data_IF_018201972201
#
_entry.id   IF_018201972201
#
_cell.length_a   1.000
_cell.length_b   1.000
_cell.length_c   1.000
_cell.angle_alpha   90.00
_cell.angle_beta   90.00
_cell.angle_gamma   90.00
#
_symmetry.space_group_name_H-M   'P 1'
#
loop_
_entity.id
_entity.type
_entity.pdbx_description
1 polymer ?
#
# COMPACT_ATOMS: atom_id res chain seq x y z
N UNK A 1 -58.80 -40.65 47.32
CA UNK A 1 -57.61 -40.39 47.10
C UNK A 1 -57.83 -39.45 45.87
N UNK A 2 -56.89 -37.85 46.07
CA UNK A 2 -58.22 -37.18 45.24
C UNK A 2 -56.60 -36.92 44.43
N UNK A 3 -56.05 -37.02 43.20
CA UNK A 3 -55.14 -36.71 42.39
C UNK A 3 -54.94 -35.11 42.11
N UNK A 4 -54.09 -34.47 42.80
CA UNK A 4 -53.80 -32.77 42.46
C UNK A 4 -52.78 -32.82 41.07
N UNK A 5 -53.31 -32.28 40.10
CA UNK A 5 -52.47 -32.02 38.97
C UNK A 5 -51.61 -30.37 38.96
N UNK A 6 -50.58 -30.66 39.30
CA UNK A 6 -49.56 -29.37 39.10
C UNK A 6 -49.75 -28.64 37.52
N UNK A 7 -50.09 -27.61 38.12
CA UNK A 7 -49.82 -26.28 36.47
C UNK A 7 -48.63 -25.79 36.64
N UNK A 8 -47.73 -26.64 35.77
CA UNK A 8 -46.57 -25.53 35.37
C UNK A 8 -46.65 -24.29 34.67
N UNK A 9 -46.47 -22.99 35.44
CA UNK A 9 -47.07 -21.61 34.45
C UNK A 9 -45.94 -21.22 33.61
N UNK A 10 -45.88 -20.95 32.45
CA UNK A 10 -45.17 -20.49 31.32
C UNK A 10 -45.13 -19.39 31.21
N UNK A 11 -44.11 -18.84 32.64
CA UNK A 11 -44.02 -17.58 32.85
C UNK A 11 -42.44 -16.69 32.41
N UNK A 12 -41.77 -18.25 32.40
CA UNK A 12 -40.31 -18.18 32.03
C UNK A 12 -39.92 -17.80 29.96
N UNK A 13 -40.66 -18.30 29.52
CA UNK A 13 -40.69 -18.00 28.18
C UNK A 13 -40.42 -16.61 27.34
N UNK A 14 -40.87 -15.59 28.40
CA UNK A 14 -40.80 -14.32 27.70
C UNK A 14 -39.50 -13.58 28.04
N UNK A 15 -38.97 -13.55 29.01
CA UNK A 15 -37.74 -13.30 29.42
C UNK A 15 -36.65 -14.04 28.58
N UNK A 16 -36.30 -15.14 28.12
CA UNK A 16 -35.24 -16.02 27.28
C UNK A 16 -36.01 -15.20 25.45
N UNK A 17 -36.63 -15.25 25.55
CA UNK A 17 -36.92 -14.81 24.08
C UNK A 17 -36.64 -13.39 23.87
N UNK A 18 -36.60 -12.06 24.58
CA UNK A 18 -36.58 -11.03 24.59
C UNK A 18 -34.79 -10.68 24.86
N UNK A 19 -34.18 -11.44 25.37
CA UNK A 19 -32.44 -11.40 25.42
C UNK A 19 -31.71 -11.94 24.05
N UNK A 20 -32.52 -13.18 23.61
CA UNK A 20 -32.08 -13.92 22.45
C UNK A 20 -32.34 -12.93 21.17
N UNK A 21 -33.38 -12.18 21.61
CA UNK A 21 -33.84 -10.84 20.29
C UNK A 21 -32.88 -10.06 20.36
N UNK A 22 -31.92 -9.63 21.71
CA UNK A 22 -31.35 -8.44 21.71
C UNK A 22 -29.96 -8.91 21.31
N UNK A 23 -29.46 -10.45 21.69
CA UNK A 23 -27.87 -11.09 21.00
C UNK A 23 -27.97 -10.93 19.30
N UNK A 24 -29.50 -11.62 18.87
CA UNK A 24 -29.64 -11.91 17.17
C UNK A 24 -29.28 -10.35 16.46
N UNK A 25 -29.80 -8.91 17.24
CA UNK A 25 -29.89 -7.56 16.86
C UNK A 25 -28.23 -7.24 17.08
N UNK A 26 -27.65 -7.55 18.07
CA UNK A 26 -26.31 -7.27 18.21
C UNK A 26 -25.34 -7.92 17.27
N UNK A 27 -25.33 -8.58 16.87
CA UNK A 27 -24.42 -9.16 15.29
C UNK A 27 -24.22 -8.62 14.04
N UNK A 28 -25.17 -7.05 14.19
CA UNK A 28 -25.11 -5.85 12.78
C UNK A 28 -23.41 -5.70 12.86
N UNK A 29 -22.86 -6.67 11.87
CA UNK A 29 -21.34 -6.62 11.39
C UNK A 29 -20.94 -5.53 11.82
N UNK A 30 -19.48 -5.68 12.33
CA UNK A 30 -18.87 -4.70 12.66
C UNK A 30 -18.35 -4.73 11.33
N UNK A 31 -18.50 -3.83 10.07
CA UNK A 31 -17.55 -3.97 8.88
C UNK A 31 -16.34 -3.45 9.02
N UNK A 32 -15.34 -3.62 9.60
CA UNK A 32 -14.15 -3.26 9.74
C UNK A 32 -13.29 -2.38 8.44
N UNK A 33 -14.21 -1.32 8.27
CA UNK A 33 -13.90 -0.61 7.06
C UNK A 33 -12.55 -0.12 7.01
N UNK A 34 -11.57 -0.99 5.98
CA UNK A 34 -10.40 -0.79 5.18
C UNK A 34 -9.75 0.53 5.10
N UNK A 35 -9.70 1.28 5.78
CA UNK A 35 -9.24 2.38 4.74
C UNK A 35 -8.28 1.93 3.45
N UNK A 36 -8.44 2.09 2.24
CA UNK A 36 -7.87 2.09 1.35
C UNK A 36 -7.01 3.60 1.06
N UNK A 37 -5.86 3.66 0.58
CA UNK A 37 -5.36 4.54 0.74
C UNK A 37 -4.96 4.05 -1.01
N UNK A 38 -5.44 4.63 -1.60
CA UNK A 38 -4.41 4.53 -2.84
C UNK A 38 -4.08 5.82 -3.97
N UNK A 39 -2.63 5.45 -3.89
CA UNK A 39 -1.47 6.84 -4.35
C UNK A 39 -0.91 6.11 -5.40
N UNK A 40 -0.74 6.79 -6.68
CA UNK A 40 -0.37 6.81 -7.70
C UNK A 40 1.57 7.49 -7.80
N UNK A 41 2.53 7.00 -8.24
CA UNK A 41 3.72 7.91 -8.27
C UNK A 41 3.47 8.23 -9.87
N UNK A 42 3.03 9.25 -10.80
CA UNK A 42 3.53 9.40 -11.70
C UNK A 42 4.63 9.75 -12.21
N UNK A 43 5.13 10.41 -13.44
CA UNK A 43 6.72 10.56 -13.83
C UNK A 43 6.71 11.36 -13.18
N UNK A 44 8.66 11.20 -13.07
CA UNK A 44 9.07 11.85 -12.05
C UNK A 44 10.12 12.46 -12.69
N UNK A 45 10.82 13.35 -12.52
CA UNK A 45 12.09 13.86 -12.97
C UNK A 45 13.03 14.02 -11.69
N UNK A 46 14.15 13.67 -12.15
CA UNK A 46 15.52 13.77 -10.88
C UNK A 46 16.34 15.29 -11.42
N UNK A 47 16.36 16.13 -10.94
CA UNK A 47 17.20 16.99 -11.20
C UNK A 47 18.45 17.27 -9.90
N UNK A 48 19.64 17.33 -10.43
CA UNK A 48 20.68 17.87 -9.22
C UNK A 48 21.23 19.15 -9.60
N UNK A 49 21.34 19.50 -8.72
CA UNK A 49 21.90 20.83 -7.84
C UNK A 49 23.14 20.77 -7.69
N UNK A 50 23.88 19.25 -7.40
CA UNK A 50 25.45 19.79 -6.86
C UNK A 50 26.22 19.88 -7.78
N UNK A 51 26.14 20.27 -9.10
CA UNK A 51 27.07 20.35 -10.19
C UNK A 51 27.80 19.02 -10.79
N UNK A 52 27.42 17.86 -9.95
CA UNK A 52 28.08 16.59 -10.46
C UNK A 52 27.02 15.50 -11.16
N UNK A 53 27.60 14.93 -11.84
CA UNK A 53 26.34 14.14 -12.51
C UNK A 53 26.09 12.64 -11.57
N UNK A 54 24.49 12.82 -11.47
CA UNK A 54 23.77 11.55 -11.13
C UNK A 54 23.51 10.24 -11.58
N UNK A 55 23.80 9.18 -11.59
CA UNK A 55 23.36 8.28 -12.55
C UNK A 55 22.31 7.02 -12.02
N UNK A 56 21.80 7.29 -10.77
CA UNK A 56 21.05 6.22 -10.27
C UNK A 56 20.08 7.54 -9.26
N UNK A 57 18.75 6.59 -9.61
CA UNK A 57 17.98 7.06 -8.32
C UNK A 57 17.12 5.53 -7.91
N UNK A 58 16.77 5.46 -6.53
CA UNK A 58 16.29 4.73 -5.96
C UNK A 58 15.21 5.35 -4.66
N UNK A 59 14.23 4.48 -4.95
CA UNK A 59 13.17 4.60 -3.83
C UNK A 59 13.11 3.48 -3.03
N UNK A 60 12.30 3.53 -1.59
CA UNK A 60 11.95 2.37 -0.80
C UNK A 60 11.00 2.62 -0.36
N UNK A 61 10.08 1.19 0.01
CA UNK A 61 8.81 1.34 0.62
C UNK A 61 8.71 0.75 1.23
N UNK A 62 8.33 1.29 2.60
CA UNK A 62 8.51 -0.45 3.89
C UNK A 62 6.77 -0.51 3.90
N UNK A 63 6.44 -1.81 4.48
CA UNK A 63 5.01 -2.58 4.95
C UNK A 63 4.41 -3.03 3.56
N UNK A 64 4.84 -3.17 1.93
CA UNK A 64 4.26 -3.40 0.95
C UNK A 64 5.32 -4.84 0.72
N UNK A 65 4.51 -6.05 1.10
CA UNK A 65 4.84 -7.30 1.21
C UNK A 65 4.56 -8.03 0.13
N UNK A 66 3.35 -7.28 -0.18
CA UNK A 66 2.86 -8.08 -1.20
C UNK A 66 3.30 -7.20 -3.28
N UNK A 67 3.59 -8.00 -3.73
CA UNK A 67 3.95 -7.54 -4.92
C UNK A 67 2.67 -6.85 -5.50
N UNK A 68 2.85 -5.22 -5.24
CA UNK A 68 1.74 -4.29 -6.04
C UNK A 68 1.74 -4.76 -7.67
N UNK A 69 -0.03 -4.47 -8.16
CA UNK A 69 -0.04 -4.49 -9.56
C UNK A 69 0.69 -3.57 -9.92
N UNK A 70 1.87 -3.13 -10.34
CA UNK A 70 2.62 -1.86 -10.59
C UNK A 70 1.98 -1.58 -12.59
N UNK A 71 1.99 -0.57 -12.21
CA UNK A 71 2.08 0.13 -13.62
C UNK A 71 3.39 0.96 -13.64
N UNK A 72 4.42 0.63 -14.49
CA UNK A 72 6.13 1.35 -14.91
C UNK A 72 5.95 2.17 -15.97
N UNK A 73 6.27 3.51 -16.31
CA UNK A 73 6.53 4.43 -17.11
C UNK A 73 8.09 3.67 -17.68
N UNK A 74 7.92 2.54 -18.59
CA UNK A 74 8.94 2.40 -19.26
C UNK A 74 10.11 3.56 -19.97
N UNK A 75 9.29 4.79 -20.03
CA UNK A 75 9.83 6.09 -20.80
C UNK A 75 10.50 6.77 -19.91
N UNK A 76 11.10 6.65 -18.70
CA UNK A 76 11.76 7.19 -17.85
C UNK A 76 13.20 7.46 -18.22
N UNK A 77 13.91 8.61 -17.51
CA UNK A 77 15.26 8.83 -17.91
C UNK A 77 15.91 7.42 -18.14
N UNK A 78 16.24 6.72 -17.03
CA UNK A 78 17.11 5.60 -16.78
C UNK A 78 16.25 4.31 -17.23
N UNK A 79 15.34 4.37 -18.28
CA UNK A 79 14.36 3.18 -18.70
C UNK A 79 13.53 2.34 -17.42
N UNK A 80 13.32 1.58 -18.02
CA UNK A 80 12.79 0.86 -17.10
C UNK A 80 13.18 0.50 -15.62
N UNK A 81 12.24 0.58 -14.11
CA UNK A 81 13.16 -0.01 -12.86
C UNK A 81 13.31 -1.21 -12.87
N UNK A 82 14.31 -1.44 -12.14
CA UNK A 82 14.10 -2.64 -11.11
C UNK A 82 13.33 -2.86 -10.36
N UNK A 83 12.82 -3.78 -9.58
CA UNK A 83 11.98 -3.37 -8.45
C UNK A 83 12.89 -5.40 -8.01
N UNK A 84 13.04 -4.58 -6.54
CA UNK A 84 13.82 -5.07 -5.73
C UNK A 84 13.26 -5.47 -4.09
N UNK A 85 12.63 -7.09 -4.29
CA UNK A 85 11.67 -7.25 -3.28
C UNK A 85 12.41 -7.13 -1.77
N UNK A 86 12.26 -6.92 -0.56
CA UNK A 86 12.95 -6.70 0.28
C UNK A 86 12.06 -7.69 1.76
N UNK A 87 12.56 -7.52 2.89
CA UNK A 87 11.51 -9.05 4.18
C UNK A 87 10.57 -7.54 4.66
N UNK A 88 11.03 -6.36 4.26
CA UNK A 88 10.45 -5.74 4.75
C UNK A 88 9.58 -4.18 3.85
N UNK A 89 9.39 -4.86 2.41
CA UNK A 89 9.35 -3.82 1.27
C UNK A 89 9.66 -4.27 0.72
N UNK A 90 9.45 -3.03 -0.13
CA UNK A 90 10.45 -3.01 -1.74
C UNK A 90 11.36 -2.21 -1.96
N UNK A 91 12.42 -2.32 -2.80
CA UNK A 91 12.74 -1.11 -3.50
C UNK A 91 12.85 -0.74 -4.82
N UNK A 92 12.62 0.15 -5.61
CA UNK A 92 12.55 0.83 -7.25
C UNK A 92 13.81 1.37 -7.34
N UNK A 93 14.66 0.77 -8.29
CA UNK A 93 15.43 1.63 -9.05
C UNK A 93 15.33 1.57 -10.21
N UNK A 94 15.85 3.31 -10.41
CA UNK A 94 16.25 3.23 -12.07
C UNK A 94 17.86 3.81 -11.66
N UNK A 95 18.62 2.84 -12.80
CA UNK A 95 19.74 3.05 -12.90
C UNK A 95 20.59 2.99 -14.34
N UNK A 96 21.18 3.78 -14.86
CA UNK A 96 21.63 4.00 -15.79
C UNK A 96 22.98 3.02 -16.14
N UNK A 97 22.84 2.61 -17.08
CA UNK A 97 24.21 1.07 -17.17
C UNK A 97 25.48 2.33 -17.77
N UNK A 98 26.60 1.38 -17.39
CA UNK A 98 27.37 1.66 -17.33
C UNK A 98 28.20 1.12 -18.42
N UNK A 99 29.31 1.52 -19.61
CA UNK A 99 29.64 1.52 -20.23
C UNK A 99 31.29 1.06 -19.45
N UNK A 100 31.80 -0.38 -19.76
CA UNK A 100 32.84 -0.51 -19.33
C UNK A 100 33.84 -0.41 -20.22
N UNK A 101 33.66 0.29 -21.70
CA UNK A 101 34.84 0.21 -22.77
C UNK A 101 35.05 1.26 -22.77
N UNK A 102 33.69 2.27 -22.99
CA UNK A 102 33.98 3.95 -23.05
C UNK A 102 34.15 4.62 -21.99
N UNK A 103 33.57 4.26 -20.90
CA UNK A 103 34.10 4.50 -19.28
C UNK A 103 32.73 5.59 -19.29
N UNK A 104 32.01 5.61 -20.03
CA UNK A 104 30.87 6.29 -19.96
C UNK A 104 29.30 5.41 -18.94
N UNK A 105 28.70 6.84 -18.93
CA UNK A 105 26.90 5.98 -18.25
C UNK A 105 26.54 6.60 -19.75
N UNK A 106 25.26 5.57 -19.77
CA UNK A 106 24.62 6.08 -20.88
C UNK A 106 23.77 6.92 -20.96
N UNK A 107 22.88 7.45 -19.08
CA UNK A 107 22.27 8.56 -18.88
C UNK A 107 22.83 9.34 -17.49
N UNK A 108 22.89 10.07 -17.53
CA UNK A 108 22.98 11.14 -16.28
C UNK A 108 21.94 12.19 -16.08
N UNK A 109 21.75 12.73 -14.98
CA UNK A 109 20.84 13.69 -14.70
C UNK A 109 21.27 14.92 -15.02
N UNK A 110 20.04 15.76 -15.55
CA UNK A 110 20.29 17.18 -16.55
C UNK A 110 20.98 18.24 -15.23
N UNK A 111 21.97 18.95 -15.44
CA UNK A 111 22.56 20.06 -14.81
C UNK A 111 21.04 21.05 -15.01
N UNK A 112 20.79 21.43 -13.32
CA UNK A 112 19.76 22.45 -13.50
C UNK A 112 20.44 23.65 -12.24
N UNK A 113 20.21 24.74 -12.67
CA UNK A 113 20.80 26.00 -12.04
C UNK A 113 20.34 26.10 -10.80
N UNK A 114 20.35 26.30 -9.76
CA UNK A 114 20.38 27.09 -7.94
C UNK A 114 19.66 28.48 -8.83
N UNK A 115 18.14 28.18 -8.49
CA UNK A 115 17.20 29.40 -8.61
C UNK A 115 16.70 29.63 -9.98
N UNK A 116 16.44 28.51 -10.75
CA UNK A 116 15.89 28.90 -11.93
C UNK A 116 14.33 27.65 -12.08
N UNK A 117 13.66 27.92 -12.79
CA UNK A 117 12.44 27.41 -12.24
C UNK A 117 12.23 26.01 -13.08
N UNK A 118 11.34 24.91 -12.86
CA UNK A 118 11.46 23.77 -13.56
C UNK A 118 10.70 24.08 -14.25
N UNK A 119 10.76 23.82 -15.66
CA UNK A 119 10.04 24.31 -17.21
C UNK A 119 9.03 22.30 -17.48
#
# INVERSE_FOLDING_TARGET
MRSSHVRIDARWGGIGLTLLGLVLLGHTAVQAQTAQVTASLGNFDVVNYTTHPTHAMRWKSKGLVSQPRWGFFARERYGAPRIVPTDTGIIVRYESSYNFDTHEWAESTVPHEPGTAFV
#
